data_IF_336573587410
#
_entry.id   IF_336573587410
#
_cell.length_a   1.000
_cell.length_b   1.000
_cell.length_c   1.000
_cell.angle_alpha   90.00
_cell.angle_beta   90.00
_cell.angle_gamma   90.00
#
_symmetry.space_group_name_H-M   'P 1'
#
loop_
_entity.id
_entity.type
_entity.pdbx_description
1 polymer ?
#
# COMPACT_ATOMS: atom_id res chain seq x y z
N UNK A 1 34.79 -22.09 -26.08
CA UNK A 1 35.22 -21.41 -26.61
C UNK A 1 33.60 -20.39 -27.11
N UNK A 2 34.19 -19.26 -26.69
CA UNK A 2 32.81 -18.25 -26.19
C UNK A 2 31.77 -17.99 -26.64
N UNK A 3 30.62 -17.75 -26.50
CA UNK A 3 29.33 -17.16 -27.41
C UNK A 3 29.43 -15.30 -27.10
N UNK A 4 29.88 -14.91 -27.63
CA UNK A 4 29.76 -12.90 -27.83
C UNK A 4 28.84 -13.34 -29.18
N UNK A 5 27.80 -12.41 -28.51
CA UNK A 5 26.64 -12.16 -30.00
C UNK A 5 25.36 -12.20 -28.99
N UNK A 6 24.71 -11.11 -28.18
CA UNK A 6 23.28 -10.80 -28.29
C UNK A 6 23.24 -9.61 -27.59
N UNK A 7 24.28 -8.14 -27.92
CA UNK A 7 23.88 -6.72 -26.95
C UNK A 7 24.17 -5.88 -28.19
N UNK A 8 24.17 -6.10 -29.48
CA UNK A 8 23.94 -5.25 -30.67
C UNK A 8 22.29 -5.33 -30.36
N UNK A 9 21.23 -6.01 -30.54
CA UNK A 9 20.38 -5.99 -31.38
C UNK A 9 19.51 -4.82 -30.40
N UNK A 10 19.79 -5.02 -28.85
CA UNK A 10 18.96 -4.15 -27.60
C UNK A 10 19.10 -2.64 -27.80
N UNK A 11 20.27 -2.42 -28.18
CA UNK A 11 20.39 -0.46 -28.37
C UNK A 11 20.47 -0.08 -29.81
N UNK A 12 19.81 -1.30 -30.89
CA UNK A 12 19.22 -0.51 -32.29
C UNK A 12 17.71 -0.72 -31.71
N UNK A 13 17.06 -1.78 -31.13
CA UNK A 13 15.91 -1.26 -30.70
C UNK A 13 15.56 0.11 -30.04
N UNK A 14 16.41 0.13 -29.17
CA UNK A 14 16.55 1.64 -28.56
C UNK A 14 16.35 2.77 -29.26
N UNK A 15 17.13 2.57 -30.21
CA UNK A 15 17.46 4.27 -31.08
C UNK A 15 16.10 3.89 -32.05
N UNK A 16 15.47 2.69 -32.36
CA UNK A 16 13.77 3.11 -33.08
C UNK A 16 12.98 3.54 -32.26
N UNK A 17 12.85 2.95 -30.72
CA UNK A 17 12.09 4.37 -30.32
C UNK A 17 12.20 5.46 -30.08
N UNK A 18 13.35 6.47 -30.49
CA UNK A 18 13.20 7.63 -30.34
C UNK A 18 12.74 8.22 -31.75
N UNK A 19 12.79 7.51 -33.03
CA UNK A 19 11.82 8.14 -33.89
C UNK A 19 10.67 8.10 -34.28
N UNK A 20 10.01 7.14 -33.40
CA UNK A 20 8.26 6.89 -33.27
C UNK A 20 7.42 7.65 -32.43
N UNK A 21 7.95 8.49 -31.30
CA UNK A 21 7.08 9.33 -30.59
C UNK A 21 7.84 10.89 -30.79
N UNK A 22 7.31 11.46 -31.12
CA UNK A 22 7.23 13.48 -31.11
C UNK A 22 7.63 13.62 -29.92
N UNK A 23 9.00 13.29 -28.95
CA UNK A 23 8.92 13.49 -27.86
C UNK A 23 9.62 15.03 -27.44
N UNK A 24 9.61 15.70 -28.90
CA UNK A 24 9.98 17.29 -29.28
C UNK A 24 8.75 17.87 -28.86
N UNK A 25 7.44 17.44 -28.31
CA UNK A 25 6.35 18.45 -28.29
C UNK A 25 6.66 18.25 -26.45
N UNK A 26 6.95 17.98 -25.73
CA UNK A 26 7.05 17.76 -24.37
C UNK A 26 8.33 18.05 -23.86
N UNK A 27 8.28 19.70 -24.43
CA UNK A 27 9.37 20.37 -23.41
C UNK A 27 8.98 20.52 -22.15
N UNK A 28 9.60 20.47 -21.05
CA UNK A 28 8.62 21.25 -20.04
C UNK A 28 8.53 23.06 -19.91
N UNK A 29 8.75 23.26 -20.90
CA UNK A 29 8.76 24.92 -21.02
C UNK A 29 6.90 25.12 -21.38
N UNK A 30 6.39 24.26 -22.42
CA UNK A 30 5.15 24.61 -23.16
C UNK A 30 3.49 24.07 -22.21
N UNK A 31 3.73 23.55 -20.99
CA UNK A 31 2.67 23.14 -20.32
C UNK A 31 2.42 24.42 -19.98
N UNK A 32 1.51 25.39 -19.73
CA UNK A 32 1.30 26.46 -18.26
C UNK A 32 1.54 25.37 -17.06
N UNK A 33 2.21 25.93 -16.23
CA UNK A 33 2.65 25.06 -14.72
C UNK A 33 1.09 25.43 -14.16
N UNK A 34 0.40 25.90 -14.38
CA UNK A 34 -1.60 26.33 -14.27
C UNK A 34 -1.98 25.03 -14.63
N UNK A 35 -1.88 24.30 -15.77
CA UNK A 35 -2.49 23.10 -16.14
C UNK A 35 -2.29 22.01 -15.66
N UNK A 36 -1.10 21.99 -15.29
CA UNK A 36 -0.14 20.63 -14.43
C UNK A 36 -0.66 20.43 -12.89
N UNK A 37 -0.61 21.85 -12.65
CA UNK A 37 -1.00 22.16 -11.11
C UNK A 37 -2.74 21.49 -11.32
N UNK A 38 -2.98 22.19 -11.46
CA UNK A 38 -4.93 21.75 -12.00
C UNK A 38 -5.18 20.47 -11.69
N UNK A 39 -4.64 19.62 -12.71
CA UNK A 39 -4.91 17.83 -13.44
C UNK A 39 -3.91 17.48 -12.19
N UNK A 40 -2.89 17.28 -11.81
CA UNK A 40 -2.48 17.15 -10.31
C UNK A 40 -3.37 17.42 -9.32
N UNK A 41 -3.90 18.47 -8.95
CA UNK A 41 -4.37 18.82 -7.90
C UNK A 41 -5.94 17.69 -7.47
N UNK A 42 -6.49 17.35 -8.53
CA UNK A 42 -7.11 16.71 -8.16
C UNK A 42 -7.29 15.14 -7.87
N UNK A 43 -5.69 14.67 -8.77
CA UNK A 43 -5.39 13.55 -8.49
C UNK A 43 -5.15 13.10 -7.06
N UNK A 44 -4.59 13.70 -6.03
CA UNK A 44 -4.09 13.55 -4.81
C UNK A 44 -5.43 13.35 -4.21
N UNK A 45 -6.66 13.05 -4.50
CA UNK A 45 -7.33 12.68 -3.53
C UNK A 45 -7.47 10.62 -3.59
N UNK A 46 -6.56 10.28 -5.11
CA UNK A 46 -6.61 9.12 -5.34
C UNK A 46 -5.24 8.43 -4.72
N UNK A 47 -4.63 9.24 -3.71
CA UNK A 47 -2.89 9.13 -3.55
C UNK A 47 -3.37 8.03 -1.73
N UNK A 48 -2.93 7.00 -1.67
CA UNK A 48 -3.13 6.33 -0.49
C UNK A 48 -1.89 6.82 0.36
N UNK A 49 -2.45 7.61 1.48
CA UNK A 49 -2.04 8.36 2.67
C UNK A 49 -2.60 8.05 3.57
N UNK A 50 -1.40 7.46 4.95
CA UNK A 50 -2.83 7.66 5.88
C UNK A 50 -2.15 8.70 7.41
N UNK A 51 -3.45 9.96 7.42
CA UNK A 51 -3.55 10.00 8.54
C UNK A 51 -2.45 11.80 8.46
N UNK A 52 -2.20 11.96 6.82
CA UNK A 52 -1.05 13.30 6.61
C UNK A 52 -2.37 14.25 6.06
N UNK A 53 -2.02 15.48 6.38
CA UNK A 53 -2.75 16.58 5.79
C UNK A 53 -2.24 16.34 3.82
N UNK A 54 -3.72 15.99 3.10
CA UNK A 54 -3.71 16.02 1.49
C UNK A 54 -3.47 17.00 0.74
N UNK A 55 -3.52 18.29 1.52
CA UNK A 55 -2.85 19.68 1.12
C UNK A 55 -1.65 19.78 1.44
N UNK A 56 -1.12 19.46 2.02
CA UNK A 56 0.06 20.09 2.63
C UNK A 56 1.22 18.93 1.78
N UNK A 57 0.76 17.99 1.78
CA UNK A 57 1.64 16.25 1.14
C UNK A 57 1.35 16.74 -0.39
N UNK A 58 0.11 17.27 -1.09
CA UNK A 58 0.01 17.65 -2.49
C UNK A 58 1.02 18.86 -2.68
N UNK A 59 0.95 19.98 -2.09
CA UNK A 59 1.61 21.32 -1.76
C UNK A 59 3.48 20.49 -2.18
N UNK A 60 3.89 19.70 -1.40
CA UNK A 60 5.13 18.98 -1.13
C UNK A 60 5.49 18.71 -2.77
N UNK A 61 4.85 17.38 -2.77
CA UNK A 61 4.63 16.62 -4.45
C UNK A 61 5.05 17.51 -5.43
N UNK A 62 4.20 18.50 -5.48
CA UNK A 62 4.10 19.56 -6.72
C UNK A 62 5.61 20.47 -6.21
N UNK A 63 6.15 20.96 -5.42
CA UNK A 63 7.17 21.41 -5.24
C UNK A 63 8.29 20.80 -5.66
N UNK A 64 8.03 19.55 -5.39
CA UNK A 64 9.60 18.34 -5.53
C UNK A 64 9.67 18.13 -7.02
N UNK A 65 8.04 18.11 -7.97
CA UNK A 65 8.12 18.14 -8.93
C UNK A 65 8.76 19.68 -9.83
N UNK A 66 8.41 20.50 -9.64
CA UNK A 66 9.07 22.05 -10.31
C UNK A 66 10.24 22.84 -9.48
N UNK A 67 11.05 21.68 -8.66
CA UNK A 67 12.03 22.14 -7.89
C UNK A 67 13.46 22.52 -8.50
N UNK A 68 13.25 21.97 -9.69
CA UNK A 68 14.56 21.89 -10.43
C UNK A 68 14.66 21.19 -11.64
N UNK A 69 15.32 21.04 -12.82
CA UNK A 69 15.27 20.34 -14.15
C UNK A 69 15.76 19.08 -14.27
N UNK A 70 16.46 18.78 -13.06
CA UNK A 70 17.26 17.53 -12.77
C UNK A 70 16.59 16.19 -12.96
N UNK A 71 17.46 15.26 -13.68
CA UNK A 71 16.36 13.68 -14.34
C UNK A 71 15.24 13.36 -12.93
N UNK A 72 15.88 13.93 -11.54
CA UNK A 72 14.86 13.19 -10.55
C UNK A 72 13.74 14.35 -10.08
N UNK A 73 13.92 15.17 -10.71
CA UNK A 73 12.27 16.26 -10.50
C UNK A 73 11.80 16.10 -11.38
N UNK A 74 11.89 15.85 -12.84
CA UNK A 74 11.40 15.24 -13.80
C UNK A 74 10.90 14.12 -13.50
N UNK A 75 11.30 13.13 -13.20
CA UNK A 75 11.03 11.72 -12.48
C UNK A 75 9.38 11.99 -11.85
N UNK A 76 9.57 12.64 -10.92
CA UNK A 76 7.87 12.99 -9.86
C UNK A 76 7.66 13.76 -10.63
N UNK A 77 7.75 14.58 -11.52
CA UNK A 77 6.84 15.43 -12.73
C UNK A 77 6.16 14.51 -13.49
N UNK A 78 6.93 13.42 -14.13
CA UNK A 78 6.17 12.63 -15.00
C UNK A 78 4.81 11.63 -14.20
N UNK A 79 5.75 11.19 -13.24
CA UNK A 79 4.73 9.97 -12.52
C UNK A 79 3.61 10.39 -11.76
N UNK A 80 3.85 11.81 -11.37
CA UNK A 80 2.30 12.73 -11.10
C UNK A 80 1.37 12.60 -12.21
N UNK A 81 2.07 13.35 -13.32
CA UNK A 81 1.28 13.32 -14.70
C UNK A 81 0.66 12.07 -15.36
N UNK A 82 1.16 11.02 -14.87
CA UNK A 82 0.90 9.23 -14.73
C UNK A 82 -0.59 9.15 -14.42
N UNK A 83 -0.19 9.51 -12.67
CA UNK A 83 -1.10 9.19 -12.10
C UNK A 83 -2.06 9.93 -12.13
N UNK A 84 -2.00 11.19 -12.52
CA UNK A 84 -3.07 12.12 -13.09
C UNK A 84 -4.01 12.03 -14.17
N UNK A 85 -3.31 11.67 -15.09
CA UNK A 85 -4.03 11.27 -16.46
C UNK A 85 -4.32 10.07 -16.22
N UNK A 86 -3.73 8.70 -15.54
CA UNK A 86 -5.18 7.57 -15.22
C UNK A 86 -5.95 8.00 -14.36
N UNK A 87 -6.10 8.99 -13.51
CA UNK A 87 -7.16 8.91 -12.62
C UNK A 87 -8.22 10.04 -12.99
N UNK A 88 -7.66 10.63 -14.35
CA UNK A 88 -8.99 11.59 -15.07
C UNK A 88 -9.36 10.74 -16.32
N UNK A 89 -8.97 9.45 -17.21
CA UNK A 89 -9.09 8.98 -18.05
C UNK A 89 -9.34 7.60 -18.08
N UNK A 90 -9.13 6.77 -16.92
CA UNK A 90 -8.42 5.84 -16.99
C UNK A 90 -7.19 5.30 -17.07
N UNK A 91 -6.90 3.78 -17.72
CA UNK A 91 -5.85 3.30 -18.24
C UNK A 91 -5.66 3.64 -19.48
N UNK A 92 -4.96 4.31 -20.06
CA UNK A 92 -4.77 5.24 -21.64
C UNK A 92 -3.27 4.63 -21.95
N UNK A 93 -3.05 4.74 -23.38
CA UNK A 93 -1.51 4.84 -23.60
C UNK A 93 -0.25 6.24 -23.13
N UNK A 94 -1.51 7.40 -23.24
CA UNK A 94 -0.92 8.70 -22.44
C UNK A 94 -0.05 8.16 -21.34
N UNK A 95 -1.31 7.42 -20.44
CA UNK A 95 -0.68 7.47 -18.77
C UNK A 95 0.16 6.52 -18.76
N UNK A 96 0.53 5.26 -19.69
CA UNK A 96 1.59 4.50 -19.68
C UNK A 96 2.67 4.88 -20.22
N UNK A 97 2.72 5.96 -21.02
CA UNK A 97 3.81 6.55 -21.83
C UNK A 97 4.89 7.70 -20.55
N UNK A 98 4.14 8.02 -20.01
CA UNK A 98 4.11 8.94 -18.31
C UNK A 98 4.70 8.23 -17.87
N UNK A 99 4.51 7.09 -17.45
CA UNK A 99 5.07 6.16 -16.59
C UNK A 99 6.32 5.94 -16.67
N UNK A 100 6.63 5.23 -18.47
CA UNK A 100 7.60 4.70 -19.00
C UNK A 100 8.66 6.00 -19.11
N UNK A 101 8.37 7.39 -19.30
CA UNK A 101 9.08 8.53 -19.03
C UNK A 101 9.52 8.86 -17.79
N UNK A 102 8.41 9.11 -16.57
CA UNK A 102 9.18 8.57 -15.55
C UNK A 102 10.22 7.32 -14.74
N UNK A 103 10.33 6.21 -14.83
CA UNK A 103 11.53 5.54 -15.28
C UNK A 103 12.36 5.47 -15.73
N UNK A 104 12.18 6.02 -17.18
CA UNK A 104 13.24 7.03 -17.87
C UNK A 104 14.33 7.67 -17.18
N UNK A 105 13.36 8.92 -16.90
CA UNK A 105 13.82 9.69 -15.83
C UNK A 105 14.70 9.37 -14.55
N UNK A 106 14.25 8.35 -13.53
CA UNK A 106 15.28 7.60 -12.64
C UNK A 106 16.29 7.23 -12.55
N UNK A 107 16.31 6.25 -14.12
CA UNK A 107 17.43 5.58 -14.73
C UNK A 107 18.34 6.77 -15.07
N UNK A 108 18.23 7.65 -15.80
CA UNK A 108 19.39 8.67 -16.22
C UNK A 108 19.43 9.46 -14.76
N UNK A 109 18.89 9.28 -13.56
CA UNK A 109 19.25 10.13 -12.54
C UNK A 109 19.88 9.23 -11.69
N UNK A 110 19.95 7.90 -11.16
CA UNK A 110 20.84 6.82 -10.99
C UNK A 110 21.94 6.65 -11.42
N UNK A 111 22.11 6.78 -12.83
CA UNK A 111 23.57 6.52 -13.49
C UNK A 111 24.07 7.52 -13.62
N UNK A 112 23.76 9.03 -12.71
CA UNK A 112 24.72 10.16 -12.76
C UNK A 112 24.88 10.44 -10.79
N UNK A 113 24.57 9.25 -10.39
CA UNK A 113 24.56 8.88 -9.06
C UNK A 113 23.67 10.21 -8.28
N UNK A 114 23.00 9.44 -7.08
CA UNK A 114 22.17 9.88 -6.28
C UNK A 114 22.93 10.63 -5.49
N UNK A 115 23.02 12.03 -5.08
CA UNK A 115 24.14 12.99 -4.61
C UNK A 115 23.86 14.11 -3.53
N UNK A 116 22.44 14.22 -3.34
CA UNK A 116 21.79 14.93 -2.44
C UNK A 116 20.79 14.29 -1.72
N UNK A 117 19.85 14.95 -0.35
CA UNK A 117 19.16 14.31 0.28
C UNK A 117 17.86 14.87 -0.53
N UNK A 118 17.69 15.71 -1.05
CA UNK A 118 16.54 16.48 -1.96
C UNK A 118 16.44 15.48 -3.35
N UNK A 119 17.42 15.12 -3.84
CA UNK A 119 17.29 14.62 -5.74
C UNK A 119 16.73 12.56 -4.70
N UNK A 120 17.99 12.18 -3.72
CA UNK A 120 17.18 10.73 -3.03
C UNK A 120 15.43 11.06 -2.68
N UNK A 121 15.02 11.81 -2.02
CA UNK A 121 13.64 11.98 -1.85
C UNK A 121 12.96 12.17 -2.77
N UNK A 122 13.25 13.15 -4.41
CA UNK A 122 12.87 12.55 -5.37
C UNK A 122 12.78 10.99 -5.96
N UNK A 123 13.70 10.76 -5.72
CA UNK A 123 13.51 9.35 -5.97
C UNK A 123 11.98 8.51 -5.23
N UNK A 124 12.41 8.62 -4.15
CA UNK A 124 11.27 7.90 -3.17
C UNK A 124 10.11 8.38 -3.33
N UNK A 125 9.40 9.72 -3.75
CA UNK A 125 8.34 10.59 -4.02
C UNK A 125 8.27 9.75 -5.84
N UNK A 126 8.94 10.04 -6.34
CA UNK A 126 8.57 9.21 -7.81
C UNK A 126 8.07 7.90 -7.63
N UNK A 127 8.72 6.76 -6.94
CA UNK A 127 8.48 5.78 -6.85
C UNK A 127 7.15 5.46 -6.13
N UNK A 128 6.81 6.47 -4.98
CA UNK A 128 5.75 6.34 -4.72
C UNK A 128 4.24 6.42 -5.40
N UNK A 129 4.71 7.39 -6.29
CA UNK A 129 4.04 7.63 -7.51
C UNK A 129 3.38 6.61 -8.60
N UNK A 130 4.56 5.86 -9.28
CA UNK A 130 4.85 4.66 -9.70
C UNK A 130 4.16 3.70 -8.78
N UNK A 131 4.23 3.32 -7.68
CA UNK A 131 3.79 2.67 -6.41
C UNK A 131 1.58 2.70 -6.55
N UNK A 132 1.86 3.93 -6.84
CA UNK A 132 0.10 4.31 -6.37
C UNK A 132 -0.61 4.69 -8.06
N UNK A 133 -0.08 4.43 -9.21
CA UNK A 133 -0.03 4.59 -10.39
C UNK A 133 -0.58 2.86 -10.63
N UNK A 134 0.31 1.48 -10.58
CA UNK A 134 0.14 0.32 -10.37
C UNK A 134 -1.24 -0.17 -9.74
N UNK A 135 -1.19 0.40 -8.33
CA UNK A 135 -1.78 -0.43 -7.73
C UNK A 135 -3.59 0.28 -7.54
N UNK A 136 -3.63 1.75 -8.35
CA UNK A 136 -4.64 2.03 -8.60
C UNK A 136 -5.80 1.08 -9.82
N UNK A 137 -4.76 0.18 -10.73
CA UNK A 137 -5.57 -0.44 -11.57
C UNK A 137 -5.50 -1.93 -10.79
N UNK A 138 -6.82 -1.95 -11.14
CA UNK A 138 -7.37 -3.44 -10.52
C UNK A 138 -7.13 -4.52 -11.83
N UNK A 139 -6.17 -3.96 -12.64
CA UNK A 139 -5.83 -4.92 -13.63
C UNK A 139 -5.18 -6.38 -13.30
N UNK A 140 -5.20 -7.08 -13.86
CA UNK A 140 -4.59 -8.51 -13.54
C UNK A 140 -3.46 -8.66 -14.53
N UNK A 141 -2.29 -7.67 -14.82
CA UNK A 141 -1.61 -7.19 -15.57
C UNK A 141 -0.21 -6.92 -15.13
N UNK A 142 -0.17 -6.73 -13.75
CA UNK A 142 1.25 -6.64 -13.02
C UNK A 142 0.85 -6.51 -11.71
N UNK A 143 1.92 -7.06 -10.28
CA UNK A 143 2.06 -7.55 -9.39
C UNK A 143 3.07 -5.92 -9.12
N UNK A 144 3.50 -5.33 -9.89
CA UNK A 144 4.91 -4.44 -9.99
C UNK A 144 4.71 -3.10 -8.62
N UNK A 145 3.25 -2.99 -8.34
CA UNK A 145 3.38 -1.90 -7.36
C UNK A 145 4.50 -2.04 -6.06
N UNK A 146 4.86 -3.10 -5.74
CA UNK A 146 5.28 -3.99 -4.78
C UNK A 146 7.26 -3.57 -4.81
N UNK A 147 7.50 -3.69 -6.40
CA UNK A 147 8.85 -3.29 -7.13
C UNK A 147 9.06 -1.67 -6.65
N UNK A 148 7.96 -0.77 -6.81
CA UNK A 148 8.40 0.40 -6.43
C UNK A 148 8.78 0.71 -5.00
N UNK A 149 7.91 -0.40 -3.98
CA UNK A 149 8.09 -0.04 -2.64
C UNK A 149 9.43 -0.30 -2.41
N UNK A 150 9.75 -1.74 -2.88
CA UNK A 150 11.73 -1.71 -2.70
C UNK A 150 12.28 -0.90 -3.15
N UNK A 151 12.27 -0.61 -4.75
CA UNK A 151 13.24 0.42 -5.15
C UNK A 151 13.21 1.78 -4.44
N UNK A 152 12.12 2.30 -3.75
CA UNK A 152 11.93 3.41 -2.52
C UNK A 152 13.07 2.95 -1.16
N UNK A 153 12.49 1.79 -0.77
CA UNK A 153 13.28 1.03 0.62
C UNK A 153 15.23 1.12 0.19
N UNK A 154 15.46 0.68 -0.72
CA UNK A 154 16.78 0.94 -1.11
C UNK A 154 17.36 1.85 -0.97
N UNK A 155 16.73 2.97 -1.61
CA UNK A 155 17.49 4.71 -1.99
C UNK A 155 17.16 5.25 -0.81
N UNK A 156 16.09 4.84 0.32
CA UNK A 156 16.29 5.20 1.73
C UNK A 156 17.21 4.91 2.33
N UNK A 157 17.37 3.81 2.32
CA UNK A 157 18.73 3.07 3.42
C UNK A 157 19.97 3.36 2.94
N UNK A 158 20.08 3.37 1.25
CA UNK A 158 21.47 3.80 0.91
C UNK A 158 21.71 5.20 0.98
N UNK A 159 20.86 5.97 0.98
CA UNK A 159 20.75 7.36 1.49
C UNK A 159 20.91 8.36 2.36
N UNK A 160 20.75 6.55 3.69
CA UNK A 160 20.50 7.43 5.02
C UNK A 160 18.96 8.25 5.40
N UNK A 161 18.12 8.23 4.70
CA UNK A 161 16.57 9.50 4.43
C UNK A 161 16.47 8.92 6.39
N UNK A 162 16.29 7.96 6.47
CA UNK A 162 15.78 7.61 7.87
C UNK A 162 16.32 8.14 9.16
N UNK A 163 17.64 8.83 8.95
CA UNK A 163 18.50 10.17 10.02
C UNK A 163 18.18 11.13 10.02
N UNK A 164 17.60 11.67 9.12
CA UNK A 164 16.86 12.75 8.68
C UNK A 164 15.24 13.61 9.31
N UNK A 165 15.41 12.92 10.48
CA UNK A 165 14.16 13.28 11.18
C UNK A 165 13.66 14.48 11.49
N UNK A 166 14.63 15.57 11.10
CA UNK A 166 14.62 16.83 11.63
C UNK A 166 13.56 17.79 10.04
N UNK A 167 14.02 16.69 9.38
CA UNK A 167 13.29 17.33 7.58
C UNK A 167 11.61 16.86 7.73
N UNK A 168 11.04 17.64 8.21
CA UNK A 168 9.15 17.53 8.24
C UNK A 168 9.22 16.56 6.82
N UNK A 169 9.66 17.10 6.04
CA UNK A 169 9.18 16.84 4.03
C UNK A 169 9.40 15.41 3.99
N UNK A 170 10.56 14.73 4.41
CA UNK A 170 11.51 13.36 4.87
C UNK A 170 10.61 12.83 4.89
N UNK A 171 10.15 13.02 6.59
CA UNK A 171 8.95 12.29 7.49
C UNK A 171 8.23 11.96 6.52
N UNK A 172 7.73 13.08 6.12
CA UNK A 172 5.76 12.78 5.24
C UNK A 172 5.86 11.77 4.35
N UNK A 173 7.37 11.63 3.17
CA UNK A 173 7.69 10.56 2.67
C UNK A 173 7.62 9.05 3.11
N UNK A 174 8.42 9.29 4.32
CA UNK A 174 8.68 7.81 5.09
C UNK A 174 7.43 7.76 5.37
N UNK A 175 6.48 8.29 5.71
CA UNK A 175 5.46 7.79 6.40
C UNK A 175 4.61 7.58 5.50
N UNK A 176 4.69 8.18 4.61
CA UNK A 176 3.75 7.02 3.02
C UNK A 176 4.32 6.05 2.48
N UNK A 177 5.54 5.70 3.02
CA UNK A 177 6.30 4.21 2.17
C UNK A 177 5.68 3.05 3.44
N UNK A 178 5.87 3.91 4.93
CA UNK A 178 5.62 2.95 5.90
C UNK A 178 4.17 2.35 5.71
N UNK A 179 3.38 3.23 5.67
CA UNK A 179 1.78 2.48 5.61
C UNK A 179 1.68 1.46 4.35
N UNK A 180 2.41 1.85 3.12
CA UNK A 180 2.51 0.89 1.98
C UNK A 180 2.98 -0.23 2.26
N UNK A 181 4.71 -0.20 2.86
CA UNK A 181 5.10 -1.39 3.29
C UNK A 181 4.23 -2.49 4.03
N UNK A 182 3.64 -1.82 5.16
CA UNK A 182 2.96 -2.80 6.29
C UNK A 182 1.34 -3.53 5.66
N UNK A 183 0.45 -2.31 4.65
CA UNK A 183 0.21 -3.27 3.95
C UNK A 183 0.29 -4.09 3.27
N UNK A 184 1.20 -3.80 2.15
CA UNK A 184 2.52 -5.05 1.61
C UNK A 184 2.56 -6.57 1.99
N UNK A 185 3.33 -6.45 3.23
CA UNK A 185 3.16 -7.29 4.27
C UNK A 185 2.08 -7.72 4.63
N UNK A 186 0.73 -7.61 4.78
CA UNK A 186 -0.10 -8.30 4.97
C UNK A 186 -0.63 -9.41 3.43
N UNK A 187 -0.42 -8.58 2.51
CA UNK A 187 -1.01 -8.75 1.11
C UNK A 187 -0.10 -9.90 0.68
N UNK A 188 1.43 -10.07 1.32
CA UNK A 188 2.19 -10.95 0.64
C UNK A 188 1.97 -12.33 1.56
N UNK A 189 1.74 -11.90 3.20
CA UNK A 189 1.25 -13.07 3.89
C UNK A 189 0.40 -14.01 3.62
N UNK A 190 -0.77 -13.62 2.76
CA UNK A 190 -1.84 -14.37 2.73
C UNK A 190 -2.13 -14.91 1.01
N UNK A 191 -1.14 -13.72 0.29
CA UNK A 191 -1.18 -14.32 -1.04
C UNK A 191 -0.07 -16.14 -1.08
N UNK A 192 -0.73 -16.78 -1.17
CA UNK A 192 0.05 -17.98 -1.04
C UNK A 192 -0.55 -19.17 -2.40
N UNK A 193 0.50 -18.88 -3.30
CA UNK A 193 0.27 -19.82 -4.58
C UNK A 193 1.71 -20.53 -4.29
N UNK A 194 1.16 -22.17 -3.65
CA UNK A 194 2.38 -22.69 -3.74
C UNK A 194 3.67 -21.92 -2.61
N UNK A 195 4.48 -22.64 -2.67
CA UNK A 195 6.08 -22.37 -2.52
C UNK A 195 6.08 -20.75 -2.80
N UNK A 196 6.01 -19.81 -1.95
CA UNK A 196 6.40 -17.95 -2.06
C UNK A 196 7.47 -17.62 -3.18
N UNK A 197 7.89 -18.59 -2.74
CA UNK A 197 9.58 -18.78 -4.15
C UNK A 197 9.28 -18.92 -5.12
N UNK A 198 8.46 -20.21 -5.69
CA UNK A 198 8.40 -20.35 -6.72
C UNK A 198 7.42 -19.39 -8.03
N UNK A 199 6.53 -18.82 -7.62
CA UNK A 199 5.58 -17.51 -7.95
C UNK A 199 5.88 -16.02 -7.87
N UNK A 200 6.86 -15.96 -6.64
CA UNK A 200 7.84 -14.55 -7.13
C UNK A 200 8.92 -14.90 -7.64
N UNK A 201 9.37 -16.19 -7.85
CA UNK A 201 10.81 -15.75 -8.66
C UNK A 201 10.56 -15.83 -10.22
N UNK A 202 9.17 -16.78 -10.51
CA UNK A 202 8.43 -16.67 -11.98
C UNK A 202 8.09 -15.53 -12.28
N UNK A 203 6.91 -14.91 -11.29
CA UNK A 203 6.60 -13.52 -11.15
C UNK A 203 7.30 -11.96 -11.37
N UNK A 204 8.68 -12.01 -10.07
CA UNK A 204 9.36 -11.27 -10.19
C UNK A 204 11.00 -11.51 -10.84
N UNK A 205 11.08 -12.24 -10.95
CA UNK A 205 12.65 -12.77 -11.50
C UNK A 205 13.79 -12.52 -10.91
N UNK A 206 13.31 -12.61 -9.66
CA UNK A 206 14.29 -12.34 -7.97
C UNK A 206 13.98 -13.39 -7.12
N UNK A 207 15.38 -14.27 -7.02
CA UNK A 207 15.29 -14.82 -5.69
C UNK A 207 15.57 -14.17 -4.21
N UNK A 208 14.71 -14.35 -3.43
CA UNK A 208 14.67 -13.45 -1.98
C UNK A 208 13.66 -12.82 -1.79
N UNK A 209 12.77 -13.11 -1.21
CA UNK A 209 11.31 -12.36 -0.82
C UNK A 209 11.68 -12.40 0.51
N UNK A 210 12.74 -12.89 1.39
CA UNK A 210 12.63 -12.71 2.41
C UNK A 210 13.62 -11.70 2.99
N UNK A 211 13.59 -10.28 2.18
CA UNK A 211 14.51 -9.43 2.13
C UNK A 211 13.25 -8.33 2.06
N UNK A 212 12.24 -8.49 0.94
CA UNK A 212 11.02 -7.85 1.40
C UNK A 212 10.11 -7.87 2.96
N UNK A 213 10.41 -9.09 3.16
CA UNK A 213 9.86 -9.81 4.43
C UNK A 213 10.98 -10.17 5.72
N UNK A 214 12.01 -9.29 5.73
CA UNK A 214 13.15 -9.45 6.86
C UNK A 214 12.43 -8.40 7.75
N UNK A 215 12.84 -9.56 9.14
CA UNK A 215 12.72 -8.66 10.03
C UNK A 215 13.50 -7.51 10.06
N UNK A 216 13.38 -6.30 9.87
CA UNK A 216 13.58 -5.68 10.74
C UNK A 216 12.95 -4.68 11.68
N UNK A 217 13.45 -4.24 12.63
CA UNK A 217 13.09 -3.22 13.34
C UNK A 217 12.31 -2.20 12.66
N UNK A 218 11.23 -1.74 12.90
CA UNK A 218 10.39 -0.88 12.58
C UNK A 218 11.12 0.48 12.81
N UNK A 219 12.05 0.78 11.35
CA UNK A 219 12.84 2.40 11.93
C UNK A 219 12.20 3.18 11.48
N UNK A 220 10.48 3.18 12.39
CA UNK A 220 9.26 3.92 13.11
C UNK A 220 10.56 5.19 13.88
N UNK A 221 10.78 6.42 13.64
CA UNK A 221 10.83 7.14 14.50
C UNK A 221 10.02 6.74 15.92
N UNK A 222 10.65 6.60 16.94
CA UNK A 222 9.64 6.12 18.56
C UNK A 222 8.71 7.86 18.83
N UNK A 223 8.09 8.07 17.67
CA UNK A 223 6.88 9.19 17.81
C UNK A 223 5.84 8.61 18.61
N UNK A 224 5.21 9.69 19.36
CA UNK A 224 4.23 9.38 20.09
C UNK A 224 2.83 9.28 18.89
N UNK A 225 2.99 9.32 17.58
CA UNK A 225 1.86 9.57 16.64
C UNK A 225 0.84 8.61 16.95
N UNK A 226 -0.17 8.40 16.98
CA UNK A 226 -1.00 6.86 16.71
C UNK A 226 -1.25 6.45 15.57
N UNK A 227 -1.09 6.91 14.43
CA UNK A 227 -0.82 6.20 13.14
C UNK A 227 0.42 5.22 13.22
N UNK A 228 1.58 6.07 13.50
CA UNK A 228 2.55 4.87 13.86
C UNK A 228 3.05 3.91 14.74
N UNK A 229 1.84 3.71 15.36
CA UNK A 229 1.93 2.90 16.58
C UNK A 229 0.26 1.96 16.25
N UNK A 230 -0.23 2.48 15.52
CA UNK A 230 -0.81 1.20 14.23
C UNK A 230 0.08 0.40 13.87
N UNK A 231 0.66 1.29 12.80
CA UNK A 231 1.33 0.32 11.77
C UNK A 231 2.31 -0.03 12.61
N UNK A 232 3.01 0.21 13.36
CA UNK A 232 4.11 -0.50 14.25
C UNK A 232 3.53 -1.86 14.49
N UNK A 233 2.38 -1.79 15.29
CA UNK A 233 2.03 -3.35 16.34
C UNK A 233 1.10 -4.11 15.15
N UNK A 234 0.73 -3.74 13.96
CA UNK A 234 0.16 -4.34 12.33
C UNK A 234 1.33 -5.37 11.88
N UNK A 235 2.66 -4.03 11.77
CA UNK A 235 3.94 -5.00 11.46
C UNK A 235 4.81 -5.47 12.34
N UNK A 236 4.57 -5.66 13.95
CA UNK A 236 4.69 -6.54 14.63
C UNK A 236 4.30 -8.40 14.51
N UNK A 237 2.66 -8.03 14.29
CA UNK A 237 1.57 -9.10 14.47
C UNK A 237 2.20 -9.87 12.64
N UNK A 238 2.20 -9.25 11.79
CA UNK A 238 3.02 -9.63 10.35
C UNK A 238 4.03 -10.37 10.71
N UNK A 239 5.38 -9.60 11.32
CA UNK A 239 6.47 -10.37 11.64
C UNK A 239 6.59 -11.76 12.45
N UNK A 240 6.24 -11.94 13.37
CA UNK A 240 5.60 -12.41 14.32
C UNK A 240 5.03 -13.99 13.26
N UNK A 241 3.77 -13.89 12.75
CA UNK A 241 3.03 -14.59 11.30
C UNK A 241 4.31 -15.07 10.18
N UNK A 242 5.07 -14.00 9.91
CA UNK A 242 6.12 -14.50 8.97
C UNK A 242 7.27 -15.82 9.28
N UNK A 243 7.68 -15.73 10.53
CA UNK A 243 8.49 -16.43 11.26
C UNK A 243 7.84 -17.92 11.52
N UNK A 244 6.80 -18.09 11.38
CA UNK A 244 5.70 -19.35 11.34
C UNK A 244 5.84 -19.64 9.71
N UNK A 245 5.88 -19.39 9.24
CA UNK A 245 6.09 -19.44 7.85
C UNK A 245 7.58 -20.27 7.11
N UNK A 246 8.59 -19.71 8.28
CA UNK A 246 9.72 -20.58 7.34
C UNK A 246 10.47 -21.49 8.89
N UNK A 247 9.59 -21.36 9.47
CA UNK A 247 10.22 -22.62 10.56
C UNK A 247 8.93 -23.46 10.84
N UNK A 248 9.28 -25.01 10.60
CA UNK A 248 8.07 -25.80 10.59
C UNK A 248 8.15 -26.23 12.12
N UNK A 249 8.92 -25.55 12.94
CA UNK A 249 9.29 -26.00 14.35
C UNK A 249 8.91 -25.37 15.72
N UNK A 250 8.48 -24.70 15.64
CA UNK A 250 8.67 -24.28 17.37
C UNK A 250 7.15 -23.00 17.68
N UNK A 251 5.78 -24.20 17.17
CA UNK A 251 4.46 -23.01 17.43
C UNK A 251 4.64 -22.84 19.05
N UNK A 252 5.16 -23.23 20.10
CA UNK A 252 5.10 -22.72 21.75
C UNK A 252 5.29 -21.02 21.66
N UNK A 253 7.05 -20.78 20.73
CA UNK A 253 7.35 -19.46 20.59
C UNK A 253 6.58 -18.47 20.25
N UNK A 254 5.86 -19.19 19.40
CA UNK A 254 5.21 -18.19 18.20
C UNK A 254 3.89 -17.95 19.42
N UNK A 255 3.37 -18.87 19.60
CA UNK A 255 2.34 -18.37 20.84
C UNK A 255 2.59 -17.29 22.32
N UNK A 256 3.73 -17.83 22.80
CA UNK A 256 3.86 -16.78 23.26
C UNK A 256 4.53 -15.23 22.86
N UNK A 257 4.53 -14.88 21.75
CA UNK A 257 5.09 -14.10 21.03
C UNK A 257 3.89 -13.26 20.63
N UNK A 258 3.04 -13.78 20.44
CA UNK A 258 1.59 -13.40 20.15
C UNK A 258 1.03 -12.85 21.21
N UNK A 259 1.17 -13.75 22.72
CA UNK A 259 0.35 -13.33 23.96
C UNK A 259 0.94 -12.41 24.40
N UNK A 260 2.52 -11.97 24.03
CA UNK A 260 3.27 -10.71 24.67
C UNK A 260 2.28 -9.41 24.07
N UNK A 261 2.31 -9.82 22.38
CA UNK A 261 2.09 -8.94 21.95
C UNK A 261 0.39 -8.45 21.95
N UNK A 262 -0.91 -9.39 22.53
CA UNK A 262 -2.06 -8.79 23.23
C UNK A 262 -2.06 -8.47 24.66
N UNK A 263 -1.01 -8.57 25.93
CA UNK A 263 -0.11 -7.66 26.71
C UNK A 263 -0.51 -6.08 26.28
N UNK A 264 0.16 -5.91 25.37
CA UNK A 264 0.48 -4.56 24.58
C UNK A 264 -0.95 -3.72 24.04
N UNK A 265 -1.80 -4.52 23.52
CA UNK A 265 -2.96 -4.13 23.20
C UNK A 265 -3.84 -3.05 23.72
N UNK A 266 -3.50 -2.95 24.87
CA UNK A 266 -4.52 -2.25 25.51
C UNK A 266 -3.15 -0.56 25.62
N UNK A 267 -2.04 -0.93 25.21
CA UNK A 267 -1.74 0.66 25.34
C UNK A 267 -2.22 1.05 23.71
N UNK A 268 -2.20 0.51 23.16
CA UNK A 268 -2.50 0.97 21.14
C UNK A 268 -3.98 1.54 21.70
N UNK A 269 -4.68 1.04 22.26
CA UNK A 269 -6.01 1.43 22.76
C UNK A 269 -6.20 2.64 22.98
N UNK A 270 -5.52 2.85 24.32
CA UNK A 270 -5.57 4.48 24.91
C UNK A 270 -5.06 5.42 23.73
N UNK A 271 -4.37 5.20 22.74
CA UNK A 271 -4.18 6.28 22.23
C UNK A 271 -5.31 6.89 21.51
N UNK A 272 -6.46 6.50 20.91
CA UNK A 272 -7.44 7.28 20.51
C UNK A 272 -8.42 8.31 21.47
N UNK A 273 -8.44 7.79 22.69
CA UNK A 273 -9.06 8.78 23.85
C UNK A 273 -8.55 10.48 24.32
N UNK A 274 -7.32 10.56 23.55
CA UNK A 274 -6.57 11.35 23.56
C UNK A 274 -6.10 12.86 22.93
N UNK A 275 -7.04 12.51 22.06
CA UNK A 275 -7.19 13.49 20.48
C UNK A 275 -8.57 14.40 20.11
N UNK A 276 -9.33 14.40 20.89
CA UNK A 276 -11.05 14.57 20.55
C UNK A 276 -10.50 16.34 21.60
N UNK A 277 -10.06 17.61 21.44
CA UNK A 277 -10.02 18.59 21.29
C UNK A 277 -10.35 19.78 20.30
N UNK A 278 -10.33 18.95 19.17
CA UNK A 278 -10.63 19.76 17.79
C UNK A 278 -11.97 19.65 16.80
N UNK A 279 -12.99 20.55 16.98
CA UNK A 279 -14.12 20.54 16.59
C UNK A 279 -14.22 20.86 14.61
N UNK A 280 -13.29 20.03 14.00
CA UNK A 280 -13.62 20.13 12.47
C UNK A 280 -13.93 18.62 12.02
N UNK A 281 -15.06 18.82 11.16
CA UNK A 281 -14.65 17.61 9.90
C UNK A 281 -14.06 16.98 9.53
N UNK A 282 -13.27 17.31 9.33
CA UNK A 282 -12.01 16.60 8.77
C UNK A 282 -11.32 16.14 10.30
N UNK A 283 -11.19 16.65 10.64
CA UNK A 283 -10.63 15.52 12.66
C UNK A 283 -11.50 14.63 12.50
N UNK A 284 -12.33 14.91 12.73
CA UNK A 284 -14.03 13.60 12.90
C UNK A 284 -13.16 12.18 12.12
N UNK A 285 -12.91 12.51 10.57
CA UNK A 285 -12.61 11.57 9.91
C UNK A 285 -11.41 11.04 9.87
N UNK A 286 -10.64 11.83 10.37
CA UNK A 286 -9.33 11.51 10.75
C UNK A 286 -9.25 10.47 12.03
N UNK A 287 -9.84 11.28 12.46
CA UNK A 287 -10.25 10.45 14.05
C UNK A 287 -10.82 8.67 14.25
N UNK A 288 -11.56 8.81 13.16
CA UNK A 288 -12.60 7.82 12.72
C UNK A 288 -11.96 6.65 12.13
N UNK A 289 -10.79 7.51 11.27
CA UNK A 289 -10.02 6.46 10.21
C UNK A 289 -9.14 5.46 11.28
N UNK A 290 -8.30 6.12 11.82
CA UNK A 290 -7.01 5.67 12.72
C UNK A 290 -8.15 4.65 13.71
N UNK A 291 -9.44 5.05 14.53
CA UNK A 291 -9.84 4.48 15.64
C UNK A 291 -10.37 3.02 14.86
N UNK A 292 -10.79 2.71 13.12
CA UNK A 292 -11.29 1.86 12.60
C UNK A 292 -9.86 0.61 12.35
N UNK A 293 -8.50 1.45 12.35
CA UNK A 293 -7.54 0.73 12.24
C UNK A 293 -7.13 0.27 13.21
N UNK A 294 -7.61 0.82 14.35
CA UNK A 294 -7.29 -0.38 15.50
C UNK A 294 -8.07 -1.06 16.04
N UNK A 295 -8.91 -0.92 15.28
CA UNK A 295 -10.49 -1.95 15.63
C UNK A 295 -9.82 -3.52 14.95
N UNK A 296 -9.88 -2.57 13.83
CA UNK A 296 -9.14 -3.92 12.55
C UNK A 296 -7.79 -4.70 13.28
N UNK A 297 -6.93 -4.02 13.73
CA UNK A 297 -5.75 -4.65 14.12
C UNK A 297 -5.88 -5.56 14.89
N UNK A 298 -7.21 -5.05 16.44
CA UNK A 298 -7.05 -6.04 17.35
C UNK A 298 -8.41 -7.28 16.67
N UNK A 299 -8.96 -7.21 16.01
CA UNK A 299 -9.36 -8.15 15.30
C UNK A 299 -8.40 -8.97 14.57
N UNK A 300 -7.83 -8.84 13.77
CA UNK A 300 -6.78 -9.48 13.12
C UNK A 300 -5.60 -10.10 14.14
N UNK A 301 -5.43 -9.48 15.24
CA UNK A 301 -4.16 -10.44 16.12
C UNK A 301 -5.54 -11.17 16.92
N UNK A 302 -6.72 -11.21 17.29
CA UNK A 302 -7.03 -12.11 17.92
C UNK A 302 -7.23 -13.39 17.58
N UNK A 303 -7.85 -12.87 15.73
CA UNK A 303 -8.07 -14.21 14.33
C UNK A 303 -6.95 -14.69 14.45
N UNK A 304 -5.89 -14.34 14.42
CA UNK A 304 -4.55 -14.75 14.61
C UNK A 304 -3.75 -15.95 15.50
N UNK A 305 -3.90 -15.16 16.71
CA UNK A 305 -3.86 -16.10 18.12
C UNK A 305 -5.09 -17.58 18.07
N UNK A 306 -6.11 -17.19 17.59
CA UNK A 306 -7.32 -18.44 17.61
C UNK A 306 -6.64 -19.38 16.55
N UNK A 307 -6.52 -18.93 15.35
CA UNK A 307 -6.33 -19.49 14.53
C UNK A 307 -5.06 -20.60 15.14
N UNK A 308 -3.82 -20.38 15.38
CA UNK A 308 -2.40 -20.67 15.61
C UNK A 308 -2.52 -21.80 17.25
N UNK A 309 -3.06 -20.92 18.05
CA UNK A 309 -3.08 -21.37 19.61
C UNK A 309 -4.44 -22.36 19.70
N UNK A 310 -5.46 -22.24 18.74
CA UNK A 310 -6.42 -22.99 19.11
C UNK A 310 -7.34 -22.40 20.19
N UNK A 311 -7.40 -21.28 20.82
CA UNK A 311 -7.81 -20.75 22.19
C UNK A 311 -8.72 -19.57 21.37
N UNK A 312 -10.11 -19.78 21.27
CA UNK A 312 -10.99 -18.56 21.30
C UNK A 312 -10.73 -17.24 21.43
N UNK A 313 -10.72 -16.02 20.78
CA UNK A 313 -10.46 -14.49 21.49
C UNK A 313 -11.67 -13.81 21.32
N UNK A 314 -11.94 -13.20 21.89
CA UNK A 314 -13.71 -12.65 22.10
C UNK A 314 -12.82 -11.18 21.25
N UNK A 315 -13.05 -11.06 20.25
CA UNK A 315 -13.19 -10.00 18.96
C UNK A 315 -14.23 -9.03 18.83
N UNK A 316 -15.76 -9.76 19.98
CA UNK A 316 -17.12 -9.19 19.51
C UNK A 316 -16.79 -7.12 19.81
N UNK A 317 -16.30 -7.18 20.59
CA UNK A 317 -16.47 -5.88 21.47
C UNK A 317 -15.96 -4.80 20.75
N UNK A 318 -14.59 -5.12 19.39
CA UNK A 318 -14.11 -4.82 18.33
C UNK A 318 -14.89 -4.26 16.80
N UNK A 319 -15.68 -5.78 17.01
CA UNK A 319 -16.34 -5.84 15.52
C UNK A 319 -17.63 -4.91 15.84
N UNK A 320 -18.16 -4.80 17.14
CA UNK A 320 -19.31 -3.93 17.10
C UNK A 320 -18.99 -2.58 17.10
N UNK A 321 -17.80 -2.37 17.52
CA UNK A 321 -16.61 -1.02 17.52
C UNK A 321 -16.73 -0.53 16.13
N UNK A 322 -16.40 -1.36 15.66
CA UNK A 322 -15.89 -1.25 14.40
C UNK A 322 -17.43 -0.94 13.13
N UNK A 323 -18.20 -1.61 13.01
CA UNK A 323 -19.69 -1.31 12.66
C UNK A 323 -20.31 -0.49 13.21
N UNK A 324 -20.21 0.33 13.98
CA UNK A 324 -21.00 1.46 14.91
C UNK A 324 -20.06 2.27 14.23
N UNK A 325 -18.82 2.58 13.57
CA UNK A 325 -17.95 3.45 13.48
C UNK A 325 -18.54 3.46 11.77
N UNK A 326 -18.26 2.61 10.90
CA UNK A 326 -18.68 2.52 9.69
C UNK A 326 -20.23 2.97 9.72
N UNK A 327 -20.84 3.02 10.08
CA UNK A 327 -22.42 3.15 10.21
C UNK A 327 -22.56 4.63 9.98
N UNK A 328 -21.47 5.42 11.32
CA UNK A 328 -21.50 6.81 11.19
C UNK A 328 -20.59 7.48 9.93
N UNK A 329 -19.62 6.76 9.20
CA UNK A 329 -18.82 7.55 8.01
C UNK A 329 -19.66 7.60 7.01
N UNK A 330 -19.60 8.79 6.33
CA UNK A 330 -20.24 8.79 5.31
C UNK A 330 -19.54 8.10 3.93
N UNK A 331 -18.59 7.75 3.75
CA UNK A 331 -17.57 7.36 2.57
C UNK A 331 -16.26 6.71 3.69
N UNK A 332 -16.00 5.31 3.01
CA UNK A 332 -15.04 4.98 3.34
C UNK A 332 -13.88 4.48 2.18
N UNK A 333 -12.57 4.47 2.20
CA UNK A 333 -11.97 4.27 0.98
C UNK A 333 -10.62 3.08 1.50
N UNK A 334 -10.76 3.11 2.80
CA UNK A 334 -9.53 1.98 3.03
C UNK A 334 -9.79 0.63 3.31
N UNK A 335 -9.21 0.21 2.19
CA UNK A 335 -9.46 -1.06 1.32
C UNK A 335 -8.90 -2.56 2.38
N UNK A 336 -7.67 -2.06 3.09
CA UNK A 336 -7.39 -3.22 4.12
C UNK A 336 -8.48 -3.09 5.38
N UNK A 337 -8.77 -2.33 6.14
CA UNK A 337 -9.93 -1.92 7.18
C UNK A 337 -11.21 -2.59 6.48
N UNK A 338 -12.05 -2.51 5.17
CA UNK A 338 -13.12 -2.92 4.91
C UNK A 338 -13.09 -4.41 4.28
N UNK A 339 -11.82 -4.86 3.76
CA UNK A 339 -11.57 -6.45 3.52
C UNK A 339 -11.97 -7.01 4.56
N UNK A 340 -10.66 -6.78 5.60
CA UNK A 340 -11.03 -7.37 7.04
C UNK A 340 -12.45 -7.46 7.75
N UNK A 341 -13.08 -6.19 7.76
CA UNK A 341 -14.25 -6.52 8.45
C UNK A 341 -15.53 -7.07 7.80
N UNK A 342 -14.95 -6.95 6.22
CA UNK A 342 -16.08 -7.59 5.17
C UNK A 342 -15.88 -9.43 5.52
N UNK A 343 -14.54 -9.87 5.94
CA UNK A 343 -13.85 -10.98 6.63
C UNK A 343 -15.15 -11.58 7.86
N UNK A 344 -15.66 -10.62 8.61
CA UNK A 344 -16.45 -10.50 9.81
C UNK A 344 -17.54 -10.43 9.77
N UNK A 345 -18.13 -10.09 8.59
CA UNK A 345 -19.68 -9.48 8.14
C UNK A 345 -20.25 -11.05 8.32
N UNK A 346 -21.03 -11.57 9.27
CA UNK A 346 -21.69 -12.84 9.10
C UNK A 346 -23.53 -12.33 8.89
N UNK A 347 -23.82 -11.38 8.76
CA UNK A 347 -25.16 -10.83 8.37
C UNK A 347 -25.25 -10.32 7.11
N UNK A 348 -27.05 -10.16 6.40
CA UNK A 348 -26.86 -9.61 5.15
C UNK A 348 -26.90 -8.18 5.48
N UNK A 349 -27.29 -7.76 6.78
CA UNK A 349 -26.88 -6.29 7.08
C UNK A 349 -25.62 -5.55 7.21
N UNK A 350 -25.28 -6.36 7.73
CA UNK A 350 -23.04 -5.85 7.82
C UNK A 350 -22.87 -5.88 6.38
N UNK A 351 -23.15 -7.09 6.09
CA UNK A 351 -22.54 -7.63 4.00
C UNK A 351 -23.12 -5.79 3.51
N UNK A 352 -24.49 -5.56 3.33
CA UNK A 352 -25.19 -4.34 2.38
C UNK A 352 -24.17 -3.34 3.05
N UNK A 353 -24.20 -3.02 4.52
CA UNK A 353 -23.31 -2.07 4.88
C UNK A 353 -21.91 -1.75 4.13
N UNK A 354 -21.14 -2.68 4.37
CA UNK A 354 -19.84 -2.80 3.29
C UNK A 354 -20.02 -2.25 2.24
N UNK A 355 -21.08 -3.18 1.32
CA UNK A 355 -21.29 -2.74 -0.33
C UNK A 355 -21.72 -1.30 -0.50
N UNK A 356 -22.84 -0.65 0.37
CA UNK A 356 -22.87 0.55 0.34
C UNK A 356 -22.11 1.47 0.89
N UNK A 357 -21.49 1.47 1.38
CA UNK A 357 -20.21 2.40 1.95
C UNK A 357 -18.81 2.35 0.71
N UNK A 358 -18.61 1.04 0.05
CA UNK A 358 -18.26 1.02 -1.39
C UNK A 358 -18.89 1.58 -2.43
N UNK A 359 -20.09 1.15 -2.71
CA UNK A 359 -20.72 2.33 -3.45
C UNK A 359 -21.05 4.10 -3.34
N UNK A 360 -21.09 4.45 -2.47
CA UNK A 360 -20.67 5.58 -1.41
C UNK A 360 -19.43 6.33 -1.95
N UNK A 361 -18.78 5.35 -1.93
CA UNK A 361 -16.96 5.64 -2.09
C UNK A 361 -16.95 5.98 -3.83
N UNK A 362 -17.59 5.19 -4.64
CA UNK A 362 -17.41 4.92 -5.97
C UNK A 362 -18.65 5.91 -6.95
N UNK A 363 -19.39 6.61 -5.76
CA UNK A 363 -20.42 7.60 -6.54
C UNK A 363 -19.54 8.69 -7.15
N UNK A 364 -18.09 9.29 -6.16
CA UNK A 364 -16.81 10.20 -6.77
C UNK A 364 -16.53 9.30 -7.85
N UNK A 365 -16.39 9.54 -9.36
CA UNK A 365 -15.53 9.49 -10.13
C UNK A 365 -13.75 10.01 -9.85
N UNK A 366 -14.18 10.65 -8.95
CA UNK A 366 -12.56 11.46 -8.21
C UNK A 366 -12.27 10.70 -7.40
N UNK A 367 -12.79 9.17 -6.87
CA UNK A 367 -11.92 8.31 -5.76
C UNK A 367 -11.96 7.27 -6.09
N UNK A 368 -10.67 6.23 -4.87
CA UNK A 368 -10.15 5.39 -5.66
C UNK A 368 -11.27 4.10 -5.85
N UNK A 369 -10.88 3.34 -6.90
CA UNK A 369 -11.53 2.60 -7.56
C UNK A 369 -11.24 1.38 -6.58
N UNK A 370 -12.55 0.73 -6.17
CA UNK A 370 -12.91 -0.79 -5.41
C UNK A 370 -13.66 -2.03 -5.84
N UNK A 371 -13.43 -1.52 -6.94
CA UNK A 371 -14.41 -2.78 -8.00
C UNK A 371 -13.38 -4.45 -7.18
N UNK A 372 -11.97 -4.15 -7.67
CA UNK A 372 -11.05 -5.30 -6.82
C UNK A 372 -11.84 -5.77 -5.32
N UNK A 373 -11.34 -5.33 -4.77
CA UNK A 373 -12.16 -5.70 -3.20
C UNK A 373 -13.79 -5.64 -3.11
N UNK A 374 -14.60 -5.25 -3.92
CA UNK A 374 -16.12 -5.54 -4.18
C UNK A 374 -16.15 -7.16 -4.60
N UNK A 375 -14.91 -7.38 -5.69
CA UNK A 375 -14.96 -8.37 -6.28
C UNK A 375 -14.77 -9.90 -5.12
N UNK A 376 -13.47 -9.33 -4.58
CA UNK A 376 -12.90 -10.48 -3.42
C UNK A 376 -13.95 -10.59 -2.60
N UNK A 377 -14.63 -9.67 -1.96
CA UNK A 377 -16.01 -9.80 -0.65
C UNK A 377 -16.79 -10.34 -1.08
N UNK A 378 -17.68 -10.61 -2.49
CA UNK A 378 -18.16 -11.29 -2.49
C UNK A 378 -17.84 -12.68 -2.97
N UNK A 379 -16.52 -13.17 -3.76
CA UNK A 379 -16.25 -14.15 -4.17
C UNK A 379 -15.91 -14.75 -2.14
N UNK A 380 -15.67 -14.24 -1.27
CA UNK A 380 -15.72 -14.63 0.02
C UNK A 380 -17.15 -14.96 0.27
N UNK A 381 -17.56 -14.50 0.79
CA UNK A 381 -19.52 -14.26 1.01
C UNK A 381 -20.19 -15.43 0.80
N UNK A 382 -19.97 -15.45 -0.95
CA UNK A 382 -20.02 -17.04 -1.56
C UNK A 382 -19.54 -18.47 -1.14
N UNK A 383 -18.24 -18.21 -1.00
CA UNK A 383 -17.86 -19.34 -0.82
C UNK A 383 -17.91 -19.67 0.89
N UNK A 384 -18.21 -18.55 1.38
CA UNK A 384 -18.77 -18.82 3.33
C UNK A 384 -20.24 -19.72 3.39
N UNK A 385 -20.57 -19.24 2.05
CA UNK A 385 -22.24 -19.69 1.96
C UNK A 385 -22.23 -20.90 1.42
N UNK A 386 -21.28 -21.20 1.00
CA UNK A 386 -21.11 -22.41 0.51
C UNK A 386 -20.87 -23.43 1.23
N UNK A 387 -19.45 -23.25 2.27
CA UNK A 387 -19.07 -24.08 3.10
C UNK A 387 -20.22 -23.99 4.18
N UNK A 388 -21.45 -23.69 5.17
CA UNK A 388 -21.91 -23.82 6.21
C UNK A 388 -22.37 -25.04 5.99
N UNK A 389 -22.60 -25.43 5.40
CA UNK A 389 -23.34 -27.14 5.05
C UNK A 389 -21.96 -28.44 5.30
N UNK A 390 -20.91 -27.97 5.45
CA UNK A 390 -19.78 -28.36 5.79
C UNK A 390 -19.10 -28.69 7.16
N UNK A 391 -19.03 -30.66 7.61
CA UNK A 391 -18.61 -30.88 8.86
C UNK A 391 -17.26 -30.33 9.19
N UNK A 392 -16.38 -29.56 8.14
CA UNK A 392 -15.30 -29.26 8.64
C UNK A 392 -15.03 -27.67 8.07
N UNK A 393 -15.17 -26.44 9.21
CA UNK A 393 -14.62 -25.06 8.92
C UNK A 393 -13.39 -25.10 9.14
N UNK A 394 -13.11 -24.08 7.93
CA UNK A 394 -11.25 -24.15 7.82
C UNK A 394 -11.36 -22.63 9.16
N UNK A 395 -9.96 -22.83 9.47
CA UNK A 395 -9.83 -21.58 10.56
C UNK A 395 -9.61 -20.33 9.29
N UNK A 396 -9.75 -19.29 10.64
CA UNK A 396 -10.11 -17.93 9.74
C UNK A 396 -8.74 -17.34 8.41
N UNK A 397 -7.09 -17.95 9.42
CA UNK A 397 -6.17 -17.64 8.53
C UNK A 397 -5.95 -18.56 7.28
N UNK A 398 -6.73 -19.66 6.75
CA UNK A 398 -6.63 -20.32 5.83
C UNK A 398 -7.58 -19.76 4.97
N UNK A 399 -8.54 -19.27 5.17
CA UNK A 399 -10.01 -18.56 4.78
C UNK A 399 -9.05 -17.44 4.05
N UNK A 400 -8.73 -17.03 5.10
CA UNK A 400 -8.06 -15.54 4.27
C UNK A 400 -6.57 -15.96 3.24
N UNK A 401 -6.09 -16.95 3.66
CA UNK A 401 -5.06 -17.47 2.19
C UNK A 401 -5.47 -17.63 1.57
N UNK A 402 -6.91 -18.63 1.23
CA UNK A 402 -7.52 -18.72 0.01
C UNK A 402 -7.90 -17.58 -0.85
N UNK A 403 -8.79 -16.87 -0.02
CA UNK A 403 -9.77 -15.92 -1.02
C UNK A 403 -8.51 -14.99 -1.75
N UNK A 404 -7.16 -14.83 -0.76
CA UNK A 404 -6.38 -13.65 -1.23
C UNK A 404 -5.62 -14.20 -2.06
N UNK A 405 -4.94 -15.56 -2.35
CA UNK A 405 -4.36 -16.73 -3.89
C UNK A 405 -5.38 -16.77 -4.73
N UNK A 406 -6.64 -16.01 -4.39
CA UNK A 406 -7.61 -16.52 -5.93
C UNK A 406 -7.00 -15.23 -6.86
N UNK A 407 -6.49 -14.16 -6.22
CA UNK A 407 -6.06 -13.10 -6.81
C UNK A 407 -4.70 -13.50 -7.76
N UNK A 408 -4.63 -13.30 -9.33
CA UNK A 408 -3.64 -13.50 -9.96
C UNK A 408 -2.27 -12.99 -9.73
N UNK A 409 -2.36 -11.66 -9.41
CA UNK A 409 -1.57 -11.00 -8.98
C UNK A 409 -1.42 -10.71 -7.48
N UNK A 410 -0.71 -10.44 -6.52
CA UNK A 410 -0.77 -9.95 -5.07
C UNK A 410 -1.34 -8.35 -5.05
N UNK A 411 -2.54 -8.48 -4.46
CA UNK A 411 -3.61 -7.47 -4.33
C UNK A 411 -3.07 -6.29 -3.49
N UNK A 412 -3.11 -4.82 -3.87
CA UNK A 412 -2.54 -4.05 -3.32
C UNK A 412 -4.33 -3.63 -2.31
N UNK A 413 -4.05 -3.35 -0.88
CA UNK A 413 -4.83 -3.39 -0.21
C UNK A 413 -4.37 -1.82 0.58
N UNK A 414 -3.94 -0.75 0.33
CA UNK A 414 -3.60 0.56 0.49
C UNK A 414 -4.12 1.18 -0.15
#
# INVERSE_FOLDING_TARGET
MTPYGNHAHSMEEMRNWSMIVGVAELRPTNVPKAKVLLVASNAFSSLSIFNQDAADFRDLLIQMALSSSTASSQAVLFALLAVASQYRDGLQSRAVQLKTAAISALAKSVANGISSTTEAAQHVAAGMLLCTFESQTCSATSGQWIWYIRGVKDVIKTNHLEKQTNNSFVTQLLDWVNYHEVIAQFSILHWRHGPVDSVFAKQLGIKGWEWILGPKEPQMSNRAYPPHRILQFLSEIFNILFQAFGQKGTTENLVESLRKLEGRASTIMKLSEGHVESSSEANTNAADMIELYQMVAMIYLGRASESISGEPRNVQPFLDRAFALLQRMRTCELRFPLLMLGFEARTDEQRIMILDLIRRAEENPYRRNLDCLRRSLRALWIQEDLVSDLEFVPKYMDRLNAIMSQARYIPSLV
#
